data_IF_617434698604
#
_entry.id   IF_617434698604
#
_cell.length_a   1.000
_cell.length_b   1.000
_cell.length_c   1.000
_cell.angle_alpha   90.00
_cell.angle_beta   90.00
_cell.angle_gamma   90.00
#
_symmetry.space_group_name_H-M   'P 1'
#
loop_
_entity.id
_entity.type
_entity.pdbx_description
1 polymer ?
#
# COMPACT_ATOMS: atom_id res chain seq x y z
N UNK A 1 3.61 5.21 -13.95
CA UNK A 1 2.44 5.71 -15.15
C UNK A 1 2.61 7.10 -15.18
N UNK A 2 2.42 7.16 -16.80
CA UNK A 2 2.12 8.76 -16.90
C UNK A 2 0.70 8.80 -16.81
N UNK A 3 -0.04 9.93 -16.27
CA UNK A 3 -1.39 10.38 -15.56
C UNK A 3 -2.01 10.56 -16.98
N UNK A 4 -1.74 10.82 -18.06
CA UNK A 4 -2.46 10.70 -19.37
C UNK A 4 -2.93 8.96 -20.33
N UNK A 5 -2.38 8.69 -19.25
CA UNK A 5 -1.66 7.07 -19.94
C UNK A 5 -1.37 7.01 -21.75
N UNK A 6 -0.49 8.24 -22.06
CA UNK A 6 0.13 8.46 -23.47
C UNK A 6 1.62 8.39 -23.11
N UNK A 7 1.97 7.53 -23.88
CA UNK A 7 3.48 7.16 -24.55
C UNK A 7 3.95 7.23 -25.91
N UNK A 8 4.53 7.80 -25.64
CA UNK A 8 5.39 8.31 -27.13
C UNK A 8 6.59 7.28 -27.85
N UNK A 9 5.95 6.91 -28.41
CA UNK A 9 6.80 5.64 -29.54
C UNK A 9 7.68 6.29 -30.48
N UNK A 10 8.93 6.47 -30.57
CA UNK A 10 9.42 7.21 -30.98
C UNK A 10 10.74 6.00 -32.20
N UNK A 11 10.78 6.60 -33.59
CA UNK A 11 11.61 6.07 -34.28
C UNK A 11 12.55 7.26 -35.13
N UNK A 12 14.17 6.87 -35.32
CA UNK A 12 14.98 7.75 -35.90
C UNK A 12 15.34 6.85 -37.15
N UNK A 13 15.25 7.60 -38.48
CA UNK A 13 15.38 7.00 -39.72
C UNK A 13 15.93 7.89 -40.27
N UNK A 14 17.89 7.26 -40.25
CA UNK A 14 18.29 7.96 -41.13
C UNK A 14 18.79 7.18 -42.46
N UNK A 15 18.56 7.85 -43.22
CA UNK A 15 18.71 7.34 -45.05
C UNK A 15 20.33 7.38 -44.92
N UNK A 16 20.73 6.22 -45.84
CA UNK A 16 21.34 6.09 -46.70
C UNK A 16 21.85 6.42 -47.74
N UNK A 17 23.25 6.93 -48.21
CA UNK A 17 22.58 7.84 -49.03
C UNK A 17 23.20 7.66 -50.63
N UNK A 18 23.19 6.20 -50.61
CA UNK A 18 23.47 5.07 -52.05
C UNK A 18 22.36 4.34 -52.22
N UNK A 19 21.39 4.82 -51.50
CA UNK A 19 20.09 4.10 -51.66
C UNK A 19 18.83 4.68 -52.68
N UNK A 20 19.36 6.27 -52.89
CA UNK A 20 18.78 6.84 -54.05
C UNK A 20 17.17 6.54 -53.99
N UNK A 21 16.93 7.26 -52.18
CA UNK A 21 15.56 7.12 -51.94
C UNK A 21 14.59 8.62 -52.24
N UNK A 22 13.49 8.07 -52.67
CA UNK A 22 12.79 9.66 -52.95
C UNK A 22 12.30 10.80 -51.78
N UNK A 23 12.75 10.98 -51.92
CA UNK A 23 12.59 12.57 -50.34
C UNK A 23 11.13 12.74 -50.52
N UNK A 24 10.74 12.70 -49.07
CA UNK A 24 9.32 12.74 -48.60
C UNK A 24 8.49 11.34 -48.94
N UNK A 25 9.13 10.24 -49.74
CA UNK A 25 8.24 9.23 -49.67
C UNK A 25 8.04 8.27 -48.54
N UNK A 26 9.18 8.54 -47.37
CA UNK A 26 8.64 7.89 -46.39
C UNK A 26 7.72 7.94 -45.59
N UNK A 27 6.92 6.46 -45.46
CA UNK A 27 5.94 6.68 -44.57
C UNK A 27 6.02 5.32 -43.28
N UNK A 28 6.78 5.81 -42.15
CA UNK A 28 6.53 4.93 -40.78
C UNK A 28 5.80 4.83 -40.32
N UNK A 29 5.42 3.57 -39.94
CA UNK A 29 4.18 2.95 -39.41
C UNK A 29 4.51 1.98 -38.24
N UNK A 30 4.34 2.25 -36.60
CA UNK A 30 4.22 1.37 -35.93
C UNK A 30 3.39 0.38 -35.87
N UNK A 31 3.59 -1.37 -35.59
CA UNK A 31 2.59 -2.10 -35.56
C UNK A 31 2.51 -2.65 -33.89
N UNK A 32 1.35 -2.34 -33.52
CA UNK A 32 1.07 -2.66 -32.34
C UNK A 32 0.09 -3.77 -31.71
N UNK A 33 0.27 -4.97 -31.50
CA UNK A 33 -0.20 -5.78 -31.04
C UNK A 33 -1.52 -6.42 -32.48
N UNK A 34 0.06 -6.43 -34.12
CA UNK A 34 -0.90 -6.73 -35.24
C UNK A 34 -1.17 -5.52 -35.75
N UNK A 35 -1.79 -4.36 -35.04
CA UNK A 35 -2.52 -3.19 -35.97
C UNK A 35 -1.59 -2.02 -36.04
N UNK A 36 -1.57 -1.41 -37.08
CA UNK A 36 -0.40 -0.87 -37.84
C UNK A 36 -0.94 0.56 -37.96
N UNK A 37 0.00 1.37 -37.35
CA UNK A 37 -0.77 3.02 -36.90
C UNK A 37 0.35 4.30 -37.50
N UNK A 38 0.30 4.63 -38.85
CA UNK A 38 0.72 6.04 -39.22
C UNK A 38 1.87 6.38 -38.10
N UNK A 39 2.62 6.95 -38.26
CA UNK A 39 3.89 8.17 -37.11
C UNK A 39 3.70 9.28 -38.10
N UNK A 40 4.11 10.58 -36.81
CA UNK A 40 3.99 11.91 -37.74
C UNK A 40 5.34 12.13 -37.67
N UNK A 41 5.86 13.11 -38.02
CA UNK A 41 7.49 13.82 -38.09
C UNK A 41 7.18 14.30 -36.33
N UNK A 42 8.16 14.48 -35.69
CA UNK A 42 8.89 14.61 -34.14
C UNK A 42 9.15 16.11 -34.43
N UNK A 43 8.83 17.25 -33.74
CA UNK A 43 9.16 18.65 -34.08
C UNK A 43 11.10 18.36 -33.32
N UNK A 44 11.12 17.50 -32.45
CA UNK A 44 12.67 17.17 -31.50
C UNK A 44 13.85 17.24 -32.90
N UNK A 45 13.32 16.87 -33.81
CA UNK A 45 14.65 16.86 -34.60
C UNK A 45 14.28 16.31 -36.08
N UNK A 46 15.13 16.53 -37.55
CA UNK A 46 14.95 16.01 -38.25
C UNK A 46 15.20 14.42 -38.55
N UNK A 47 14.21 13.96 -39.43
CA UNK A 47 14.41 12.03 -38.95
C UNK A 47 13.80 11.37 -37.80
N UNK A 48 13.53 12.11 -37.25
CA UNK A 48 12.26 11.48 -36.04
C UNK A 48 10.73 11.74 -36.75
N UNK A 49 10.43 10.34 -35.87
CA UNK A 49 9.20 10.12 -36.09
C UNK A 49 8.05 9.69 -34.75
N UNK A 50 7.35 9.89 -34.51
CA UNK A 50 6.62 9.98 -33.16
C UNK A 50 4.99 9.09 -33.57
N UNK A 51 4.61 8.29 -32.46
CA UNK A 51 3.31 7.87 -32.54
C UNK A 51 2.62 8.28 -31.00
N UNK A 52 1.80 8.72 -30.36
CA UNK A 52 0.78 8.87 -29.72
C UNK A 52 0.56 7.93 -28.98
N UNK A 53 0.77 6.62 -28.16
CA UNK A 53 -0.04 5.42 -27.55
C UNK A 53 -0.69 5.50 -26.42
N UNK A 54 -1.94 5.42 -26.75
CA UNK A 54 -2.77 5.54 -25.27
C UNK A 54 -2.68 3.97 -25.18
N UNK A 55 -2.11 4.17 -23.77
CA UNK A 55 -2.35 2.34 -23.34
C UNK A 55 -3.60 1.87 -22.64
N UNK A 56 -4.38 0.93 -23.23
CA UNK A 56 -5.53 -0.16 -22.61
C UNK A 56 -5.61 0.18 -21.13
N UNK A 57 -6.46 0.35 -20.77
CA UNK A 57 -6.47 0.14 -18.97
C UNK A 57 -6.17 -1.01 -18.12
N UNK A 58 -5.32 -1.00 -17.11
CA UNK A 58 -4.95 -2.54 -17.06
C UNK A 58 -4.03 -3.18 -17.41
N UNK A 59 -3.48 -2.92 -18.49
CA UNK A 59 -2.49 -3.24 -19.28
C UNK A 59 -1.02 -2.65 -19.12
N UNK A 60 -0.16 -3.22 -18.98
CA UNK A 60 1.25 -3.06 -18.05
C UNK A 60 2.47 -2.99 -18.79
N UNK A 61 2.08 -3.73 -20.46
CA UNK A 61 3.09 -4.01 -21.04
C UNK A 61 2.54 -3.92 -22.80
N UNK A 62 3.78 -3.25 -23.62
CA UNK A 62 3.09 -3.58 -25.31
C UNK A 62 4.29 -4.25 -26.19
N UNK A 63 3.88 -4.86 -26.78
CA UNK A 63 4.95 -5.13 -27.72
C UNK A 63 4.60 -4.44 -29.33
N UNK A 64 5.91 -4.27 -29.90
CA UNK A 64 5.47 -3.39 -30.94
C UNK A 64 6.86 -3.15 -32.35
N UNK A 65 7.21 -3.29 -33.09
CA UNK A 65 8.15 -3.20 -34.18
C UNK A 65 7.53 -1.78 -35.05
N UNK A 66 8.65 -1.51 -35.74
CA UNK A 66 8.20 0.20 -37.01
C UNK A 66 8.07 -0.79 -37.96
N UNK A 67 7.21 -0.64 -38.86
CA UNK A 67 7.81 -0.91 -40.68
C UNK A 67 7.37 0.31 -41.23
N UNK A 68 8.63 0.63 -42.29
CA UNK A 68 8.52 2.05 -42.81
C UNK A 68 9.13 1.23 -44.30
N UNK A 69 7.90 2.19 -44.59
CA UNK A 69 7.47 1.99 -46.40
C UNK A 69 8.02 3.17 -46.74
N UNK A 70 8.81 3.31 -48.23
CA UNK A 70 9.69 4.34 -49.19
C UNK A 70 9.73 3.65 -50.43
N UNK A 71 9.79 5.19 -51.14
CA UNK A 71 10.56 4.80 -52.87
C UNK A 71 11.45 4.87 -52.78
N UNK A 72 12.34 3.92 -54.17
CA UNK A 72 13.83 4.13 -54.50
C UNK A 72 13.87 4.35 -55.67
N UNK A 73 14.27 5.03 -56.56
CA UNK A 73 14.10 5.73 -57.51
C UNK A 73 15.21 4.41 -58.75
N UNK A 74 14.50 3.84 -59.75
CA UNK A 74 15.22 2.96 -60.49
C UNK A 74 15.67 3.88 -62.03
N UNK A 75 16.43 2.73 -62.63
CA UNK A 75 16.62 3.53 -64.21
C UNK A 75 15.25 3.46 -64.68
N UNK A 76 14.43 3.58 -64.60
CA UNK A 76 12.93 3.71 -65.05
C UNK A 76 11.98 4.05 -64.26
N UNK A 77 11.81 4.22 -63.44
CA UNK A 77 10.36 4.38 -62.54
C UNK A 77 11.14 4.50 -60.90
N UNK A 78 10.05 4.73 -59.92
CA UNK A 78 10.08 4.51 -58.62
C UNK A 78 9.67 2.96 -58.05
N UNK A 79 10.32 2.27 -56.74
CA UNK A 79 9.13 1.25 -56.27
C UNK A 79 9.77 1.33 -55.03
N UNK A 80 8.71 0.72 -54.37
CA UNK A 80 8.01 0.95 -53.15
C UNK A 80 8.69 -0.27 -52.60
N UNK A 81 9.53 0.08 -51.11
CA UNK A 81 10.05 -0.82 -50.27
C UNK A 81 9.59 -1.00 -48.92
N UNK A 82 9.78 -1.48 -48.21
CA UNK A 82 9.60 -1.80 -46.87
C UNK A 82 10.65 -2.17 -46.05
N UNK A 83 10.97 -1.71 -44.80
CA UNK A 83 12.30 -2.61 -43.87
C UNK A 83 11.29 -2.38 -42.35
N UNK A 84 11.41 -3.62 -41.60
CA UNK A 84 10.89 -3.45 -40.33
C UNK A 84 12.07 -3.20 -39.53
N UNK A 85 11.90 -3.24 -38.38
CA UNK A 85 12.55 -2.73 -37.20
C UNK A 85 12.43 -2.46 -35.86
N UNK A 86 12.52 -3.09 -35.01
CA UNK A 86 14.69 -4.13 -35.57
C UNK A 86 13.91 -4.84 -36.43
N UNK A 87 15.25 -5.28 -36.84
CA UNK A 87 15.58 -6.45 -38.04
C UNK A 87 15.19 -7.86 -37.14
N UNK A 88 15.59 -8.21 -35.90
CA UNK A 88 15.70 -9.48 -35.10
C UNK A 88 14.59 -9.51 -33.77
N UNK A 89 13.80 -8.56 -33.86
CA UNK A 89 12.22 -9.08 -33.00
C UNK A 89 11.22 -7.86 -33.08
N UNK A 90 11.10 -7.77 -31.90
CA UNK A 90 9.92 -7.29 -31.31
C UNK A 90 10.23 -6.34 -29.92
N UNK A 91 10.15 -4.94 -30.21
CA UNK A 91 10.31 -4.46 -29.07
C UNK A 91 9.37 -4.34 -27.93
N UNK A 92 9.81 -4.25 -26.43
CA UNK A 92 8.91 -4.49 -25.08
C UNK A 92 9.20 -3.28 -25.03
N UNK A 93 7.82 -2.44 -24.15
CA UNK A 93 8.16 -1.59 -23.45
C UNK A 93 6.67 -1.98 -22.16
N UNK A 94 7.39 -2.29 -21.21
CA UNK A 94 6.48 -1.92 -19.85
C UNK A 94 6.40 -0.77 -18.67
N UNK A 95 5.28 -0.80 -18.30
CA UNK A 95 5.29 0.97 -17.43
C UNK A 95 6.20 0.07 -16.09
N UNK A 96 7.08 1.13 -15.89
CA UNK A 96 7.49 0.67 -14.29
C UNK A 96 7.02 1.43 -13.83
N UNK A 97 6.77 1.45 -12.68
CA UNK A 97 5.96 2.62 -11.49
C UNK A 97 7.30 2.40 -10.57
N UNK A 98 7.69 3.59 -10.56
CA UNK A 98 8.34 4.39 -9.55
C UNK A 98 7.40 5.05 -8.65
N UNK A 99 6.69 4.02 -7.45
CA UNK A 99 6.52 4.04 -6.41
C UNK A 99 7.49 5.16 -5.59
N UNK A 100 7.02 6.88 -5.84
CA UNK A 100 7.49 8.10 -4.46
C UNK A 100 6.59 7.34 -3.43
N UNK A 101 6.44 6.86 -2.39
CA UNK A 101 5.78 6.62 -1.21
C UNK A 101 5.80 7.87 -0.38
N UNK A 102 5.31 8.16 0.66
CA UNK A 102 5.52 9.36 1.82
C UNK A 102 4.40 8.94 2.55
N UNK A 103 4.65 8.90 4.09
CA UNK A 103 4.06 8.93 5.38
C UNK A 103 3.29 10.10 5.51
N UNK A 104 2.26 9.92 6.15
CA UNK A 104 1.89 11.76 6.34
C UNK A 104 2.51 12.14 7.07
N UNK A 105 2.23 10.79 8.39
CA UNK A 105 3.13 11.27 9.37
C UNK A 105 3.68 9.56 9.66
N UNK A 106 4.99 9.99 10.52
CA UNK A 106 5.99 9.09 10.74
C UNK A 106 6.27 8.68 11.98
N UNK A 107 5.13 9.04 12.89
CA UNK A 107 4.77 8.36 14.16
C UNK A 107 3.43 8.40 14.90
N UNK A 108 2.97 7.50 15.14
CA UNK A 108 1.34 7.90 16.25
C UNK A 108 0.87 6.66 17.35
N UNK A 109 -0.49 6.90 17.89
CA UNK A 109 -0.78 5.85 18.51
C UNK A 109 -1.46 4.70 18.38
N UNK A 110 -1.48 3.25 18.76
CA UNK A 110 -2.57 2.16 17.60
C UNK A 110 -3.75 2.82 17.93
N UNK A 111 -4.15 2.09 16.71
CA UNK A 111 -4.97 2.57 16.22
C UNK A 111 -5.13 3.68 15.34
N UNK A 112 -4.45 4.48 15.19
CA UNK A 112 -4.53 5.70 14.54
C UNK A 112 -4.17 5.23 13.06
N UNK A 113 -5.26 6.65 12.32
CA UNK A 113 -5.17 6.74 10.68
C UNK A 113 -4.10 7.21 10.38
N UNK A 114 -3.54 6.59 9.47
CA UNK A 114 -2.20 7.41 9.31
C UNK A 114 -2.07 7.01 7.43
N UNK A 115 -2.18 8.25 6.52
CA UNK A 115 -2.14 8.04 4.92
C UNK A 115 -0.48 7.87 4.71
N UNK A 116 -0.84 7.38 3.33
CA UNK A 116 0.45 6.95 2.47
C UNK A 116 -0.22 8.01 1.00
N UNK A 117 0.87 9.13 0.91
CA UNK A 117 0.76 9.38 -0.76
C UNK A 117 2.25 8.90 -1.31
N UNK A 118 1.50 8.52 -2.63
CA UNK A 118 2.48 8.08 -3.68
C UNK A 118 1.14 7.49 -5.21
N UNK A 119 2.26 6.89 -5.70
CA UNK A 119 1.56 6.27 -6.58
C UNK A 119 1.68 5.37 -7.25
N UNK A 120 0.55 4.56 -8.36
CA UNK A 120 0.48 3.50 -8.98
C UNK A 120 0.06 2.46 -7.35
N UNK A 121 -0.96 2.94 -6.77
CA UNK A 121 -1.66 2.00 -5.46
C UNK A 121 -2.68 1.41 -6.14
N UNK A 122 -2.95 0.34 -5.31
CA UNK A 122 -4.32 -0.89 -5.87
C UNK A 122 -5.21 -1.19 -4.94
N UNK A 123 -6.36 -1.63 -5.38
CA UNK A 123 -6.95 -1.96 -3.81
C UNK A 123 -6.36 -3.30 -3.51
N UNK A 124 -5.18 -4.50 -4.00
CA UNK A 124 -4.88 -5.36 -3.57
C UNK A 124 -3.43 -4.87 -2.76
N UNK A 125 -3.10 -3.80 -2.61
CA UNK A 125 -2.07 -3.08 -1.91
C UNK A 125 -2.45 -3.92 -0.11
N UNK A 126 -1.43 -3.93 0.24
CA UNK A 126 -1.48 -4.52 1.94
C UNK A 126 -0.27 -3.74 2.41
N UNK A 127 -0.48 -2.79 3.54
CA UNK A 127 0.49 -1.88 4.38
C UNK A 127 0.92 -2.78 5.30
N UNK A 128 1.92 -3.28 5.57
CA UNK A 128 2.65 -3.87 7.01
C UNK A 128 3.61 -2.80 7.67
N UNK A 129 3.41 -2.74 9.10
CA UNK A 129 3.77 -2.48 10.01
C UNK A 129 4.57 -3.74 11.07
N UNK A 130 6.33 -3.34 10.57
CA UNK A 130 7.16 -4.75 11.90
C UNK A 130 6.51 -5.48 11.34
N UNK A 131 6.45 -5.70 10.33
CA UNK A 131 5.74 -7.15 9.12
C UNK A 131 4.40 -7.61 9.80
N UNK A 132 3.65 -6.88 11.04
CA UNK A 132 1.93 -7.25 10.91
C UNK A 132 1.53 -6.68 9.98
N UNK A 133 0.94 -7.17 9.49
CA UNK A 133 -0.32 -6.61 8.55
C UNK A 133 -1.45 -5.83 8.92
N UNK A 134 -1.46 -4.14 8.65
CA UNK A 134 -2.12 -3.65 9.21
C UNK A 134 -3.46 -3.40 8.25
N UNK A 135 -4.65 -3.13 8.75
CA UNK A 135 -5.73 -2.20 8.27
C UNK A 135 -5.84 -1.65 7.14
N UNK A 136 -5.52 -1.36 5.70
CA UNK A 136 -5.63 -0.82 4.83
C UNK A 136 -6.71 -0.37 3.92
N UNK A 137 -7.46 0.68 4.16
CA UNK A 137 -7.89 1.80 2.69
C UNK A 137 -7.50 2.05 1.81
N UNK A 138 -8.13 1.77 0.41
CA UNK A 138 -7.61 2.28 -0.79
C UNK A 138 -8.34 3.46 -1.13
N UNK A 139 -7.90 4.69 -1.37
CA UNK A 139 -8.57 5.87 -1.68
C UNK A 139 -8.36 6.04 -3.43
N UNK A 140 -7.02 5.56 -3.83
CA UNK A 140 -7.03 5.98 -5.18
C UNK A 140 -5.88 5.69 -5.83
N UNK A 141 -5.46 5.70 -7.05
CA UNK A 141 -3.96 4.83 -7.45
C UNK A 141 -2.66 6.11 -6.91
N UNK A 142 -3.02 7.27 -5.69
CA UNK A 142 -2.25 7.94 -5.67
C UNK A 142 -2.52 8.09 -4.02
N UNK A 143 -3.99 7.62 -3.47
CA UNK A 143 -3.75 7.55 -1.78
C UNK A 143 -3.86 6.44 -1.25
N UNK A 144 -3.64 6.04 -0.57
CA UNK A 144 -4.02 4.64 0.58
C UNK A 144 -3.35 5.33 2.21
N UNK A 145 -4.14 5.01 2.93
CA UNK A 145 -4.34 4.79 4.16
C UNK A 145 -4.03 3.48 5.23
N UNK A 146 -3.47 3.58 6.12
CA UNK A 146 -3.92 2.24 7.24
C UNK A 146 -4.01 2.37 8.78
N UNK A 147 -4.46 1.78 9.13
CA UNK A 147 -4.94 1.59 11.25
C UNK A 147 -3.54 1.24 11.51
N UNK A 148 -2.55 2.08 12.95
CA UNK A 148 -1.59 1.31 12.97
C UNK A 148 -1.68 0.38 13.82
N UNK A 149 -1.17 -0.78 13.77
CA UNK A 149 -1.83 -2.05 14.50
C UNK A 149 -1.52 -2.42 15.94
N UNK A 150 -1.46 -3.25 16.63
CA UNK A 150 -1.33 -3.47 17.74
C UNK A 150 0.20 -4.20 18.34
N UNK A 151 1.24 -3.16 17.96
CA UNK A 151 2.27 -3.28 18.25
C UNK A 151 2.83 -2.72 19.63
N UNK A 152 3.94 -3.03 20.57
CA UNK A 152 4.50 -2.37 21.05
C UNK A 152 5.11 -0.92 21.21
N UNK A 153 4.81 0.32 22.30
CA UNK A 153 4.86 1.30 22.04
C UNK A 153 6.31 1.94 22.61
N UNK A 154 6.78 2.63 21.80
CA UNK A 154 8.37 3.28 22.28
C UNK A 154 9.43 2.77 21.23
N UNK A 155 8.88 1.98 20.14
CA UNK A 155 9.79 1.70 19.01
C UNK A 155 9.61 2.26 17.62
N UNK A 156 10.27 1.94 16.81
CA UNK A 156 10.30 2.29 15.46
C UNK A 156 10.18 1.09 14.60
N UNK A 157 9.21 0.90 13.56
CA UNK A 157 8.89 -0.49 12.50
C UNK A 157 9.12 0.24 11.65
N UNK A 158 9.52 -1.00 10.27
CA UNK A 158 9.61 -0.73 8.98
C UNK A 158 7.85 -0.63 8.57
N UNK A 159 7.72 0.36 7.57
CA UNK A 159 6.46 0.40 7.07
C UNK A 159 6.73 -0.30 5.26
N UNK A 160 6.03 -0.85 5.18
CA UNK A 160 6.16 -1.65 4.37
C UNK A 160 4.66 -2.26 2.96
N UNK A 161 5.13 -1.74 2.09
CA UNK A 161 3.79 -2.26 1.26
C UNK A 161 4.33 -3.86 0.02
N UNK A 162 3.12 -4.18 -0.14
CA UNK A 162 3.08 -6.10 -0.19
C UNK A 162 2.15 -5.67 -1.35
N UNK A 163 2.47 -5.99 -2.70
CA UNK A 163 1.54 -6.23 -3.76
C UNK A 163 2.01 -7.65 -4.22
N UNK A 164 0.86 -8.72 -5.36
CA UNK A 164 0.81 -9.84 -5.71
C UNK A 164 2.83 -10.18 -6.20
N UNK A 165 3.33 -9.41 -6.74
CA UNK A 165 4.95 -9.38 -7.15
C UNK A 165 6.17 -8.93 -6.31
N UNK A 166 6.07 -8.31 -5.47
CA UNK A 166 7.01 -7.46 -4.67
C UNK A 166 6.46 -6.68 -3.44
N UNK A 167 7.54 -6.93 -2.78
CA UNK A 167 7.34 -5.94 -1.63
C UNK A 167 8.69 -4.39 -1.82
N UNK A 168 7.72 -3.10 -1.09
CA UNK A 168 8.44 -2.09 -1.33
C UNK A 168 8.32 -1.64 0.14
N UNK A 169 9.79 -1.31 0.55
CA UNK A 169 9.40 -0.48 1.92
C UNK A 169 9.49 1.29 1.56
N UNK A 170 8.55 1.52 2.40
CA UNK A 170 7.95 2.81 2.81
C UNK A 170 8.97 3.65 3.16
N UNK A 171 9.19 3.53 4.52
CA UNK A 171 9.81 4.11 5.46
C UNK A 171 9.75 3.78 7.09
N UNK A 172 10.39 4.23 8.11
CA UNK A 172 9.94 3.78 9.45
C UNK A 172 9.22 4.65 10.08
N UNK A 173 7.44 4.10 11.02
CA UNK A 173 7.24 4.75 11.82
C UNK A 173 7.15 4.38 13.40
N UNK A 174 7.47 5.26 13.95
CA UNK A 174 7.26 4.94 15.41
C UNK A 174 5.63 4.75 16.21
N UNK A 175 5.35 3.77 17.35
CA UNK A 175 4.43 3.59 17.43
C UNK A 175 4.47 4.11 19.02
N UNK A 176 3.83 5.69 18.96
CA UNK A 176 3.26 6.31 20.67
C UNK A 176 3.20 5.41 21.80
N UNK A 177 3.47 6.14 22.84
CA UNK A 177 2.45 5.07 24.04
C UNK A 177 1.16 5.93 24.15
N UNK A 178 0.19 5.38 24.46
CA UNK A 178 -0.70 5.87 24.56
C UNK A 178 -1.16 5.60 26.35
N UNK A 179 -2.58 6.08 26.91
CA UNK A 179 -3.07 5.29 28.28
C UNK A 179 -4.27 5.14 27.89
N UNK A 180 -4.49 3.38 28.64
CA UNK A 180 -5.74 3.18 28.86
C UNK A 180 -6.26 3.58 30.04
N UNK A 181 -7.66 3.99 29.76
CA UNK A 181 -8.73 4.14 31.30
C UNK A 181 -9.52 2.47 31.37
N UNK A 182 -9.77 2.68 32.88
CA UNK A 182 -10.75 1.62 33.57
C UNK A 182 -11.78 1.94 34.46
N UNK A 183 -13.07 1.76 34.32
CA UNK A 183 -14.14 2.24 36.19
C UNK A 183 -14.72 1.16 35.48
N UNK A 184 -14.94 1.04 37.44
CA UNK A 184 -14.33 2.02 38.43
C UNK A 184 -12.74 1.56 38.13
N UNK A 185 -12.25 3.15 39.07
CA UNK A 185 -10.84 2.48 38.99
C UNK A 185 -10.48 1.69 40.36
N UNK A 186 -10.94 1.26 41.17
CA UNK A 186 -11.02 0.02 41.90
C UNK A 186 -12.07 -0.41 42.53
N UNK A 187 -11.94 -1.63 43.05
CA UNK A 187 -13.42 -2.80 42.80
C UNK A 187 -13.18 -3.21 44.12
N UNK A 188 -14.24 -3.06 44.99
CA UNK A 188 -15.31 -3.69 45.90
C UNK A 188 -16.19 -4.96 45.68
N UNK A 189 -15.74 -5.73 46.18
CA UNK A 189 -17.21 -7.07 45.80
C UNK A 189 -16.76 -8.15 46.50
N UNK A 190 -18.28 -8.41 46.69
CA UNK A 190 -18.34 -9.83 47.81
C UNK A 190 -17.83 -11.00 47.11
N UNK A 191 -17.74 -12.16 47.94
CA UNK A 191 -17.49 -13.74 47.61
C UNK A 191 -18.91 -13.93 46.54
N UNK A 192 -18.78 -14.41 45.34
CA UNK A 192 -19.29 -15.00 44.68
C UNK A 192 -20.56 -14.04 43.94
N UNK A 193 -20.34 -12.56 44.39
CA UNK A 193 -21.13 -11.72 43.60
C UNK A 193 -20.01 -10.90 42.63
N UNK A 194 -20.91 -10.28 41.32
CA UNK A 194 -19.83 -9.46 40.26
C UNK A 194 -19.88 -8.42 40.07
N UNK A 195 -19.29 -7.83 40.19
CA UNK A 195 -18.54 -6.65 39.28
C UNK A 195 -18.65 -5.82 37.40
N UNK A 196 -18.29 -4.83 37.58
CA UNK A 196 -18.34 -4.85 36.09
C UNK A 196 -17.47 -4.02 35.93
N UNK A 197 -15.84 -4.23 34.76
CA UNK A 197 -15.04 -3.23 34.62
C UNK A 197 -15.10 -2.89 33.58
N UNK A 198 -15.11 -1.74 32.87
CA UNK A 198 -15.32 -0.85 31.75
C UNK A 198 -13.85 -0.25 31.13
N UNK A 199 -12.95 -1.26 30.62
CA UNK A 199 -11.56 -0.56 29.97
C UNK A 199 -11.77 -0.01 28.28
N UNK A 200 -11.21 1.06 28.27
CA UNK A 200 -11.80 2.21 27.26
C UNK A 200 -10.17 2.93 26.76
N UNK A 201 -10.27 2.74 25.64
CA UNK A 201 -8.62 3.53 24.75
C UNK A 201 -9.03 4.86 23.79
N UNK A 202 -8.37 5.56 23.27
CA UNK A 202 -8.69 6.96 23.00
C UNK A 202 -8.80 7.15 21.24
N UNK A 203 -8.12 5.83 20.66
CA UNK A 203 -8.73 5.59 19.30
C UNK A 203 -9.29 4.51 19.11
N UNK A 204 -9.96 4.02 18.37
CA UNK A 204 -10.85 2.67 18.05
C UNK A 204 -9.77 1.66 18.01
N UNK A 205 -9.76 0.34 18.52
CA UNK A 205 -9.04 -0.93 17.88
C UNK A 205 -8.87 -1.51 17.09
N UNK A 206 -7.55 -1.55 16.29
CA UNK A 206 -7.14 -1.93 14.99
C UNK A 206 -8.07 -3.60 14.98
N UNK A 207 -7.55 -3.74 13.42
CA UNK A 207 -8.20 -4.65 12.96
C UNK A 207 -7.58 -6.07 13.60
N UNK A 208 -8.44 -7.26 13.93
CA UNK A 208 -7.90 -8.22 15.06
C UNK A 208 -8.10 -7.78 16.48
N UNK A 209 -8.54 -6.93 16.90
CA UNK A 209 -8.93 -5.53 17.82
C UNK A 209 -7.32 -5.67 18.92
N UNK A 210 -7.50 -5.43 20.11
CA UNK A 210 -6.60 -5.57 21.37
C UNK A 210 -7.03 -6.42 22.07
N UNK A 211 -6.34 -7.59 21.93
CA UNK A 211 -6.26 -8.33 23.66
C UNK A 211 -5.56 -7.86 25.15
N UNK A 212 -6.32 -7.77 26.02
CA UNK A 212 -5.75 -7.27 27.68
C UNK A 212 -5.58 -8.08 28.07
N UNK A 213 -4.20 -8.28 28.40
CA UNK A 213 -3.59 -8.82 29.62
C UNK A 213 -3.83 -8.44 30.88
N UNK A 214 -4.61 -9.39 31.97
CA UNK A 214 -5.19 -9.13 33.35
C UNK A 214 -4.43 -10.00 34.06
N UNK A 215 -3.63 -9.56 35.19
CA UNK A 215 -3.02 -10.58 36.07
C UNK A 215 -2.94 -9.81 37.65
N UNK A 216 -2.90 -10.69 38.21
CA UNK A 216 -3.41 -10.50 39.90
C UNK A 216 -2.51 -11.14 40.72
N UNK A 217 -2.60 -10.67 41.33
CA UNK A 217 -1.32 -10.96 42.86
C UNK A 217 -2.54 -11.28 44.09
N UNK A 218 -4.03 -11.86 43.87
CA UNK A 218 -4.50 -12.29 44.16
C UNK A 218 -5.26 -13.07 43.46
N UNK A 219 -4.79 -14.39 42.90
CA UNK A 219 -5.09 -15.31 42.05
C UNK A 219 -6.69 -15.99 42.46
N UNK A 220 -6.78 -16.69 43.92
CA UNK A 220 -7.59 -16.86 44.34
C UNK A 220 -9.15 -16.40 44.67
N UNK A 221 -9.14 -15.24 44.62
CA UNK A 221 -10.11 -13.90 44.76
C UNK A 221 -10.63 -13.39 43.39
N UNK A 222 -9.81 -13.79 42.22
CA UNK A 222 -10.36 -13.45 41.18
C UNK A 222 -10.78 -13.89 40.27
N UNK A 223 -11.81 -13.83 39.62
CA UNK A 223 -12.11 -14.18 38.87
C UNK A 223 -12.59 -13.65 37.46
N UNK A 224 -12.02 -14.05 36.21
CA UNK A 224 -12.27 -13.05 34.97
C UNK A 224 -11.70 -13.89 33.94
N UNK A 225 -12.54 -13.24 32.55
CA UNK A 225 -12.73 -13.87 31.23
C UNK A 225 -11.40 -13.97 30.49
N UNK A 226 -10.91 -14.33 29.81
CA UNK A 226 -10.17 -13.79 28.62
C UNK A 226 -10.62 -12.29 28.05
N UNK A 227 -9.83 -11.28 27.60
CA UNK A 227 -10.66 -9.74 27.81
C UNK A 227 -9.95 -9.83 26.23
N UNK A 228 -10.90 -9.09 25.20
CA UNK A 228 -10.24 -8.05 23.93
C UNK A 228 -10.96 -7.42 23.70
N UNK A 229 -11.00 -6.18 23.64
CA UNK A 229 -11.25 -4.45 22.89
C UNK A 229 -11.55 -5.28 21.36
N UNK A 230 -12.49 -5.17 21.18
CA UNK A 230 -13.19 -5.59 19.58
C UNK A 230 -12.61 -4.67 18.90
N UNK A 231 -12.42 -5.41 17.09
CA UNK A 231 -12.03 -4.48 16.08
C UNK A 231 -13.20 -2.93 16.12
N UNK A 232 -12.58 -1.55 15.65
CA UNK A 232 -13.46 -0.60 15.56
C UNK A 232 -14.09 -0.48 17.08
N UNK A 233 -14.33 -1.13 18.35
CA UNK A 233 -14.91 -0.71 19.16
C UNK A 233 -13.49 0.74 20.22
N UNK A 234 -13.84 1.15 20.63
CA UNK A 234 -13.07 2.11 21.55
C UNK A 234 -12.95 1.30 23.42
N UNK A 235 -13.77 0.41 24.13
CA UNK A 235 -14.11 -0.27 24.68
C UNK A 235 -14.60 -1.35 24.75
N UNK A 236 -14.25 -2.51 25.88
CA UNK A 236 -14.98 -3.35 26.33
C UNK A 236 -15.65 -3.75 27.76
N UNK A 237 -16.92 -4.05 28.05
CA UNK A 237 -17.16 -4.48 29.36
C UNK A 237 -17.06 -5.49 29.88
N UNK A 238 -16.25 -5.70 30.96
CA UNK A 238 -15.82 -7.00 31.10
C UNK A 238 -16.26 -7.52 32.55
N UNK A 239 -17.09 -8.66 33.09
CA UNK A 239 -17.77 -9.18 34.32
C UNK A 239 -16.23 -9.60 35.28
N UNK A 240 -16.42 -9.12 36.20
CA UNK A 240 -15.37 -9.67 37.06
C UNK A 240 -16.40 -10.22 38.25
N UNK A 241 -15.76 -11.70 38.54
CA UNK A 241 -16.66 -12.50 40.08
C UNK A 241 -15.73 -12.64 41.17
N UNK A 242 -15.91 -12.12 42.54
CA UNK A 242 -15.32 -12.30 43.49
C UNK A 242 -15.25 -13.97 43.81
N UNK A 243 -14.29 -14.30 44.26
CA UNK A 243 -13.43 -15.09 44.38
C UNK A 243 -13.31 -15.55 46.52
N UNK A 244 -12.33 -16.16 46.71
CA UNK A 244 -12.14 -16.06 47.78
C UNK A 244 -11.86 -14.59 49.06
N UNK A 245 -11.92 -14.17 49.58
CA UNK A 245 -11.42 -13.03 50.46
C UNK A 245 -10.25 -12.60 50.25
N UNK A 246 -9.95 -11.51 50.16
CA UNK A 246 -8.41 -10.91 49.85
C UNK A 246 -8.62 -9.33 48.87
N UNK A 247 -7.12 -9.00 49.43
CA UNK A 247 -6.68 -7.85 49.00
C UNK A 247 -5.93 -7.54 48.14
N UNK A 248 -5.86 -6.78 46.60
CA UNK A 248 -4.80 -7.15 45.86
C UNK A 248 -5.02 -5.78 44.42
N UNK A 249 -3.99 -6.00 43.45
CA UNK A 249 -4.31 -5.25 42.65
C UNK A 249 -4.08 -6.07 41.07
N UNK A 250 -4.91 -5.84 40.46
CA UNK A 250 -4.87 -6.14 38.87
C UNK A 250 -4.31 -5.23 38.16
N UNK A 251 -3.62 -6.28 37.13
CA UNK A 251 -1.94 -5.46 36.65
C UNK A 251 -2.50 -5.91 35.17
N UNK A 252 -2.96 -5.00 34.60
CA UNK A 252 -3.21 -4.48 33.09
C UNK A 252 -2.42 -4.21 32.11
N UNK A 253 -1.95 -5.10 31.22
CA UNK A 253 -1.37 -4.55 29.99
C UNK A 253 -1.86 -4.76 28.42
N UNK A 254 -1.75 -3.85 27.43
CA UNK A 254 -2.08 -4.02 26.32
C UNK A 254 -0.91 -3.35 25.30
N UNK A 255 -0.99 -3.86 23.86
CA UNK A 255 0.05 -3.31 22.83
C UNK A 255 0.10 -1.55 22.51
N UNK A 256 0.69 -0.78 23.04
CA UNK A 256 0.38 0.66 22.79
C UNK A 256 0.59 1.32 23.69
N UNK A 257 -0.01 0.72 24.88
CA UNK A 257 -0.38 1.53 25.89
C UNK A 257 0.75 1.49 27.39
N UNK A 258 0.90 2.34 28.05
CA UNK A 258 1.55 2.02 29.16
C UNK A 258 0.19 0.65 30.38
N UNK A 259 1.06 0.17 31.60
CA UNK A 259 0.40 -0.77 32.59
C UNK A 259 -0.07 0.37 33.01
N UNK A 260 -1.67 -0.18 33.70
CA UNK A 260 -3.00 0.41 34.24
C UNK A 260 -2.79 -0.46 35.48
N UNK A 261 -2.88 -0.39 36.40
CA UNK A 261 -3.06 -0.86 37.88
C UNK A 261 -4.65 -0.55 38.34
N UNK A 262 -5.23 -1.31 39.14
CA UNK A 262 -6.37 -1.58 39.66
C UNK A 262 -6.34 -2.09 40.58
N UNK A 263 -6.67 -1.34 41.83
CA UNK A 263 -6.95 -1.86 43.27
C UNK A 263 -8.14 -2.50 43.51
N UNK A 264 -8.16 -3.87 43.72
CA UNK A 264 -9.40 -4.88 44.31
C UNK A 264 -8.79 -5.44 45.73
N UNK A 265 -10.45 -5.09 46.33
CA UNK A 265 -10.79 -5.69 47.46
C UNK A 265 -12.07 -6.87 47.17
N UNK A 266 -11.55 -8.00 47.74
CA UNK A 266 -12.94 -9.33 48.14
C UNK A 266 -13.27 -9.03 49.50
N UNK A 267 -14.52 -9.49 49.87
CA UNK A 267 -15.01 -9.78 51.31
C UNK A 267 -15.90 -10.75 51.41
N UNK A 268 -16.31 -10.82 52.35
CA UNK A 268 -17.17 -12.19 52.28
C UNK A 268 -18.34 -11.50 52.44
#
# INVERSE_FOLDING_TARGET
ENPSNIYTLSVEIREKKDLGVVKGSMRPKVVIDGESRLMSPSPLGDHIWEYEYKMPSGRRNAVYYFDIEYEVYTSKSTRVKSITLPSDGLLKFTVVNRYVVTLESNRGPVGAKIGLVGRGFSPSDQVFVGGQLANSEYHSSNALSFFVPGLPAGQSYNVSIRDSEKEMMVGSFRVDSAQMQVLPRSVNVSSGARATLIFSIPSPAPAGGLPLQITTNIPDSVILPEVIIPAGSQSVSVPLEGGAPGVGILHVETPGFSPLEVPISVTN
#
